data_IF_919792654498
#
_entry.id   IF_919792654498
#
_cell.length_a   1.000
_cell.length_b   1.000
_cell.length_c   1.000
_cell.angle_alpha   90.00
_cell.angle_beta   90.00
_cell.angle_gamma   90.00
#
_symmetry.space_group_name_H-M   'P 1'
#
loop_
_entity.id
_entity.type
_entity.pdbx_description
1 polymer ?
#
# COMPACT_ATOMS: atom_id res chain seq x y z
N UNK A 1 -10.75 -9.76 46.35
CA UNK A 1 -10.97 -8.57 46.80
C UNK A 1 -8.90 -8.03 46.73
N UNK A 2 -8.68 -7.28 45.44
CA UNK A 2 -7.35 -7.03 45.41
C UNK A 2 -7.33 -5.79 46.51
N UNK A 3 -6.40 -5.73 47.25
CA UNK A 3 -5.52 -4.69 48.05
C UNK A 3 -5.76 -3.22 47.29
N UNK A 4 -6.18 -2.15 47.62
CA UNK A 4 -6.21 -0.85 47.22
C UNK A 4 -4.49 -0.27 46.77
N UNK A 5 -3.71 -1.22 47.71
CA UNK A 5 -2.09 -0.73 47.08
C UNK A 5 -1.83 -1.70 46.12
N UNK A 6 -2.34 -2.55 46.18
CA UNK A 6 -1.89 -3.26 44.27
C UNK A 6 -2.51 -2.77 43.46
N UNK A 7 -3.95 -2.42 43.14
CA UNK A 7 -4.46 -1.66 42.61
C UNK A 7 -3.96 0.12 41.91
N UNK A 8 -3.48 0.58 42.58
CA UNK A 8 -2.94 2.09 42.94
C UNK A 8 -1.26 1.58 42.41
N UNK A 9 -0.52 -0.04 42.66
CA UNK A 9 0.83 0.03 42.29
C UNK A 9 0.37 -0.19 40.31
N UNK A 10 -0.35 -1.28 40.18
CA UNK A 10 -0.93 -1.42 38.52
C UNK A 10 -1.22 -0.58 37.67
N UNK A 11 -2.00 0.75 38.01
CA UNK A 11 -2.09 2.21 37.56
C UNK A 11 -0.83 2.80 37.40
N UNK A 12 0.38 2.80 37.99
CA UNK A 12 1.42 3.71 37.80
C UNK A 12 2.38 2.43 37.35
N UNK A 13 2.33 1.18 37.12
CA UNK A 13 3.24 0.28 36.65
C UNK A 13 3.64 0.65 34.94
N UNK A 14 4.26 0.54 34.22
CA UNK A 14 4.51 0.62 32.66
C UNK A 14 4.39 -0.86 32.42
N UNK A 15 2.89 -1.05 31.75
CA UNK A 15 2.80 -2.57 31.71
C UNK A 15 3.83 -2.61 30.04
N UNK A 16 4.34 -3.94 29.93
CA UNK A 16 5.30 -4.55 29.35
C UNK A 16 4.53 -4.10 27.47
N UNK A 17 5.29 -3.76 26.70
CA UNK A 17 4.66 -4.08 25.32
C UNK A 17 4.14 -5.40 25.20
N UNK A 18 2.81 -5.52 25.71
CA UNK A 18 2.23 -6.72 25.61
C UNK A 18 1.22 -6.37 24.49
N UNK A 19 0.86 -7.32 23.12
CA UNK A 19 0.32 -7.21 22.67
C UNK A 19 -1.26 -8.18 22.78
N UNK A 20 -2.62 -7.01 23.41
CA UNK A 20 -3.71 -7.59 24.08
C UNK A 20 -4.43 -7.55 23.03
N UNK A 21 -4.76 -8.82 22.16
CA UNK A 21 -5.78 -9.20 20.87
C UNK A 21 -7.25 -9.65 21.85
N UNK A 22 -8.14 -8.99 21.58
CA UNK A 22 -9.85 -9.06 21.18
C UNK A 22 -10.30 -9.98 20.11
N UNK A 23 -10.66 -11.58 20.46
CA UNK A 23 -10.97 -11.81 19.22
C UNK A 23 -12.14 -12.70 19.81
N UNK A 24 -12.65 -12.83 20.95
CA UNK A 24 -13.93 -13.42 21.34
C UNK A 24 -14.48 -12.52 23.03
N UNK A 25 -15.62 -12.58 23.35
CA UNK A 25 -16.85 -12.52 24.98
C UNK A 25 -15.53 -12.23 25.81
N UNK A 26 -15.06 -13.04 25.68
CA UNK A 26 -13.94 -13.76 26.98
C UNK A 26 -12.92 -12.24 27.36
N UNK A 27 -11.94 -12.29 26.25
CA UNK A 27 -10.88 -11.48 25.98
C UNK A 27 -11.89 -10.06 25.43
N UNK A 28 -13.06 -9.66 25.52
CA UNK A 28 -13.84 -8.45 25.56
C UNK A 28 -13.59 -8.02 27.17
N UNK A 29 -14.60 -9.35 27.92
CA UNK A 29 -14.65 -8.70 28.58
C UNK A 29 -13.57 -8.87 30.30
N UNK A 30 -12.22 -9.30 29.45
CA UNK A 30 -10.92 -8.89 30.02
C UNK A 30 -10.50 -7.64 29.74
N UNK A 31 -11.01 -7.12 28.29
CA UNK A 31 -10.26 -5.62 27.92
C UNK A 31 -11.18 -4.83 29.06
N UNK A 32 -12.68 -5.29 29.45
CA UNK A 32 -13.41 -4.03 30.17
C UNK A 32 -12.85 -3.98 31.91
N UNK A 33 -12.27 -5.35 32.18
CA UNK A 33 -11.72 -5.28 33.94
C UNK A 33 -10.01 -4.25 33.79
N UNK A 34 -9.87 -4.43 32.29
CA UNK A 34 -8.21 -3.29 32.05
C UNK A 34 -8.70 -2.03 31.97
N UNK A 35 -9.84 -1.38 31.85
CA UNK A 35 -9.86 -0.41 31.95
C UNK A 35 -9.82 0.21 33.04
N UNK A 36 -10.51 -0.11 33.90
CA UNK A 36 -10.15 0.02 35.46
C UNK A 36 -8.81 -0.34 36.33
N UNK A 37 -8.41 -1.46 35.68
CA UNK A 37 -7.17 -2.25 36.42
C UNK A 37 -5.75 -1.75 36.10
N UNK A 38 -5.81 -1.58 34.44
CA UNK A 38 -4.67 -1.01 33.62
C UNK A 38 -4.95 -0.01 32.63
N UNK A 39 -5.03 1.40 32.98
CA UNK A 39 -5.58 2.15 32.10
C UNK A 39 -4.46 3.16 31.40
N UNK A 40 -3.15 2.17 31.53
CA UNK A 40 -1.78 2.66 30.76
C UNK A 40 -1.55 1.57 29.90
N UNK A 41 -2.43 0.81 29.29
CA UNK A 41 -2.72 -0.41 28.26
C UNK A 41 -1.91 0.73 26.87
N UNK A 42 -0.64 0.13 26.22
CA UNK A 42 -0.47 0.98 25.26
C UNK A 42 -1.10 0.19 23.62
N UNK A 43 -1.32 -0.69 23.56
CA UNK A 43 -1.54 -1.92 22.68
C UNK A 43 -2.40 -2.61 22.47
N UNK A 44 -3.51 -2.60 21.85
CA UNK A 44 -4.67 -3.05 21.73
C UNK A 44 -4.81 -3.63 20.34
N UNK A 45 -5.13 -4.85 20.26
CA UNK A 45 -5.66 -5.42 18.64
C UNK A 45 -6.88 -5.89 18.77
N UNK A 46 -8.40 -5.67 18.08
CA UNK A 46 -9.56 -5.71 17.78
C UNK A 46 -9.88 -6.60 16.93
N UNK A 47 -9.66 -8.00 17.18
CA UNK A 47 -9.87 -9.32 15.48
C UNK A 47 -11.50 -9.42 15.90
N UNK A 48 -11.63 -9.78 14.50
CA UNK A 48 -13.03 -10.68 14.06
C UNK A 48 -13.18 -11.69 15.58
N UNK A 49 -14.74 -11.12 16.19
CA UNK A 49 -14.81 -11.74 17.52
C UNK A 49 -16.04 -13.57 17.39
N UNK A 50 -15.53 -13.53 15.86
CA UNK A 50 -15.82 -15.03 14.77
C UNK A 50 -17.32 -14.60 14.44
N UNK A 51 -17.38 -14.72 13.36
CA UNK A 51 -18.22 -14.72 12.40
C UNK A 51 -19.26 -15.95 12.42
N UNK A 52 -18.88 -17.07 13.49
CA UNK A 52 -19.53 -18.52 14.03
C UNK A 52 -20.63 -17.89 15.32
N UNK A 53 -20.95 -16.90 16.03
CA UNK A 53 -20.89 -16.44 17.37
C UNK A 53 -22.14 -15.21 17.50
N UNK A 54 -22.22 -14.92 16.51
CA UNK A 54 -23.71 -14.17 16.30
C UNK A 54 -23.24 -12.57 17.25
N UNK A 55 -21.80 -11.99 17.19
CA UNK A 55 -21.50 -11.19 17.97
C UNK A 55 -20.93 -9.68 17.35
N UNK A 56 -21.26 -8.90 17.93
CA UNK A 56 -21.09 -7.74 17.19
C UNK A 56 -20.97 -6.10 17.86
N UNK A 57 -20.03 -5.37 17.64
CA UNK A 57 -19.86 -4.20 18.56
C UNK A 57 -20.70 -3.25 18.20
N UNK A 58 -21.03 -2.44 18.78
CA UNK A 58 -22.46 -1.21 18.63
C UNK A 58 -21.88 -0.72 17.47
N UNK A 59 -23.35 -0.54 16.43
CA UNK A 59 -23.54 0.38 15.52
C UNK A 59 -22.85 1.68 16.29
N UNK A 60 -22.39 2.35 14.95
CA UNK A 60 -21.43 3.71 15.06
C UNK A 60 -22.66 4.55 14.43
N UNK A 61 -22.10 5.87 14.15
CA UNK A 61 -23.22 7.14 13.54
C UNK A 61 -23.28 6.56 11.84
N UNK A 62 -24.50 6.82 11.57
CA UNK A 62 -24.46 6.40 9.95
C UNK A 62 -24.48 5.13 9.96
N UNK A 63 -24.80 4.13 10.10
CA UNK A 63 -24.83 2.61 9.95
C UNK A 63 -25.43 2.08 8.58
N UNK A 64 -24.51 1.07 8.15
CA UNK A 64 -25.19 0.54 6.79
C UNK A 64 -26.58 -0.06 7.60
N UNK A 65 -28.08 0.27 7.06
CA UNK A 65 -29.17 -0.33 7.53
C UNK A 65 -29.30 -1.53 7.37
N UNK A 66 -28.94 -2.09 6.38
CA UNK A 66 -29.00 -3.84 5.82
C UNK A 66 -28.23 -4.35 6.96
N UNK A 67 -26.97 -3.91 6.99
CA UNK A 67 -25.95 -4.75 8.04
C UNK A 67 -26.85 -4.34 9.31
N UNK A 68 -27.60 -3.51 9.98
CA UNK A 68 -28.03 -3.28 11.15
C UNK A 68 -28.82 -4.13 11.42
N UNK A 69 -29.91 -4.32 10.39
CA UNK A 69 -31.05 -5.27 10.34
C UNK A 69 -30.81 -6.61 10.19
N UNK A 70 -29.82 -6.82 9.55
CA UNK A 70 -29.26 -8.15 9.22
C UNK A 70 -28.68 -8.60 10.63
N UNK A 71 -28.20 -7.98 11.67
CA UNK A 71 -27.71 -8.09 12.58
C UNK A 71 -28.00 -7.44 14.02
N UNK A 72 -29.64 -7.47 13.54
CA UNK A 72 -30.03 -7.10 14.86
C UNK A 72 -30.49 -8.20 16.56
N UNK A 73 -29.87 -9.01 16.30
CA UNK A 73 -30.66 -10.04 16.97
C UNK A 73 -28.55 -10.58 17.60
N UNK A 74 -28.24 -10.27 17.12
CA UNK A 74 -26.87 -10.47 17.60
C UNK A 74 -25.80 -9.85 18.99
N UNK A 75 -25.34 -10.40 19.55
CA UNK A 75 -24.80 -10.14 21.01
C UNK A 75 -24.28 -8.65 20.43
N UNK A 76 -24.17 -7.36 21.49
CA UNK A 76 -23.65 -6.43 21.12
C UNK A 76 -22.58 -6.41 22.08
N UNK A 77 -21.21 -6.07 21.82
CA UNK A 77 -20.66 -5.07 22.60
C UNK A 77 -20.36 -4.04 22.36
N UNK A 78 -19.65 -3.27 23.43
CA UNK A 78 -19.01 -1.64 23.40
C UNK A 78 -17.68 -1.48 22.82
N UNK A 79 -17.98 -1.16 21.79
CA UNK A 79 -16.52 -0.67 21.42
C UNK A 79 -15.54 0.56 21.91
N UNK A 80 -16.91 1.36 22.16
CA UNK A 80 -16.23 3.03 23.01
C UNK A 80 -15.68 2.50 24.25
N UNK A 81 -15.24 1.60 25.06
CA UNK A 81 -14.72 1.03 25.98
C UNK A 81 -13.42 1.02 25.99
N UNK A 82 -12.65 1.02 24.44
CA UNK A 82 -11.52 1.77 23.82
C UNK A 82 -10.86 3.09 24.53
N UNK A 83 -11.89 4.07 24.64
CA UNK A 83 -11.33 5.38 24.67
C UNK A 83 -10.95 5.67 25.98
N UNK A 84 -10.55 4.63 27.23
CA UNK A 84 -10.33 4.00 28.47
C UNK A 84 -9.01 4.37 28.16
N UNK A 85 -8.46 3.90 27.62
CA UNK A 85 -6.82 3.98 27.11
C UNK A 85 -6.55 4.80 26.91
N UNK A 86 -6.06 5.53 27.01
CA UNK A 86 -5.38 7.58 26.52
C UNK A 86 -3.92 7.12 26.54
N UNK A 87 -3.20 6.09 26.78
CA UNK A 87 -1.98 5.78 26.83
C UNK A 87 -1.89 4.93 25.26
N UNK A 88 -2.52 4.58 24.57
CA UNK A 88 -2.64 3.90 23.65
C UNK A 88 -1.47 4.20 22.75
N UNK A 89 -0.59 3.57 22.23
CA UNK A 89 0.26 4.03 21.34
C UNK A 89 0.41 3.02 19.88
N UNK A 90 -0.51 1.98 20.10
CA UNK A 90 -1.20 1.28 19.17
C UNK A 90 -1.93 0.56 18.82
N UNK A 91 -3.15 0.98 17.91
CA UNK A 91 -4.25 0.24 17.44
C UNK A 91 -4.55 -0.46 16.19
N UNK A 92 -4.74 -1.58 16.91
CA UNK A 92 -5.32 -2.46 15.30
C UNK A 92 -6.67 -3.16 15.54
N UNK A 93 -7.12 -2.88 14.48
CA UNK A 93 -8.87 -3.34 14.01
C UNK A 93 -8.39 -4.54 12.83
N UNK A 94 -8.87 -5.79 13.15
CA UNK A 94 -8.63 -6.70 11.96
C UNK A 94 -10.35 -7.54 11.46
N UNK A 95 -11.06 -7.34 10.90
CA UNK A 95 -12.48 -7.68 10.60
C UNK A 95 -12.86 -7.81 11.51
N UNK A 96 -12.51 -6.43 12.51
CA UNK A 96 -14.06 -6.18 13.52
C UNK A 96 -15.53 -6.20 13.18
N UNK A 97 -16.29 -6.92 13.49
CA UNK A 97 -17.72 -6.18 12.97
C UNK A 97 -18.31 -5.43 13.41
N UNK A 98 -18.05 -4.24 12.89
CA UNK A 98 -18.54 -2.38 13.18
C UNK A 98 -19.18 -1.89 11.98
N UNK A 99 -20.12 -1.46 12.22
CA UNK A 99 -20.99 -1.06 11.26
C UNK A 99 -21.34 0.66 11.34
N UNK A 100 -20.53 1.36 10.58
CA UNK A 100 -21.10 2.86 10.80
C UNK A 100 -19.85 3.98 11.05
N UNK A 101 -19.64 5.37 11.97
CA UNK A 101 -18.72 5.91 11.62
C UNK A 101 -18.29 5.94 13.83
N UNK A 102 -17.21 5.90 13.71
CA UNK A 102 -17.05 5.47 14.99
C UNK A 102 -15.27 6.75 15.38
N UNK A 103 -16.03 8.12 15.43
CA UNK A 103 -15.18 9.25 15.84
C UNK A 103 -14.31 9.50 16.33
N UNK A 104 -14.62 8.77 17.71
CA UNK A 104 -13.43 8.29 18.99
C UNK A 104 -12.61 7.49 18.66
N UNK A 105 -12.46 6.77 18.06
CA UNK A 105 -11.31 5.43 17.74
C UNK A 105 -9.73 7.03 16.93
N UNK A 106 -10.87 7.97 16.48
CA UNK A 106 -9.38 9.08 16.18
C UNK A 106 -8.90 9.82 17.21
N UNK A 107 -9.36 9.45 18.32
CA UNK A 107 -9.13 10.86 19.71
C UNK A 107 -7.68 10.11 20.53
N UNK A 108 -6.93 9.55 20.20
CA UNK A 108 -5.95 8.97 20.65
C UNK A 108 -4.54 9.74 20.71
N UNK A 109 -4.24 11.19 21.91
CA UNK A 109 -2.57 11.93 21.42
C UNK A 109 -1.61 11.08 21.36
N UNK A 110 -1.33 9.79 21.45
CA UNK A 110 -0.68 9.27 21.96
C UNK A 110 -0.06 8.12 20.84
N UNK A 111 -1.07 8.38 20.27
CA UNK A 111 -1.32 7.12 18.73
C UNK A 111 0.18 7.41 17.97
N UNK A 112 0.76 6.18 17.61
CA UNK A 112 1.98 6.44 16.76
C UNK A 112 2.04 5.17 15.91
N UNK A 113 1.17 4.05 15.86
CA UNK A 113 0.35 3.02 14.64
C UNK A 113 -1.21 2.67 15.08
N UNK A 114 -1.59 3.09 14.20
CA UNK A 114 -2.94 2.60 13.30
C UNK A 114 -3.03 1.50 12.33
N UNK A 115 -3.62 0.66 12.45
CA UNK A 115 -3.80 -0.71 11.58
C UNK A 115 -4.85 -1.02 11.28
N UNK A 116 -5.61 -0.70 10.16
CA UNK A 116 -7.55 -1.06 10.23
C UNK A 116 -7.60 -2.05 8.59
N UNK A 117 -8.21 -3.41 9.24
CA UNK A 117 -7.92 -4.18 7.81
C UNK A 117 -9.36 -4.53 7.93
N UNK A 118 -10.62 -4.54 6.50
CA UNK A 118 -12.08 -4.58 6.68
C UNK A 118 -12.02 -6.20 5.47
N UNK A 119 -11.50 -6.89 5.51
CA UNK A 119 -11.68 -8.05 4.56
C UNK A 119 -13.33 -8.73 4.60
N UNK A 120 -13.75 -8.28 5.80
CA UNK A 120 -15.08 -9.14 6.16
C UNK A 120 -16.31 -8.29 5.54
N UNK A 121 -17.22 -8.95 5.42
CA UNK A 121 -18.27 -8.17 4.34
C UNK A 121 -19.56 -7.94 5.42
N UNK A 122 -19.43 -8.19 6.88
CA UNK A 122 -19.84 -7.58 8.14
C UNK A 122 -19.31 -6.31 8.94
N UNK A 123 -17.68 -5.86 8.30
CA UNK A 123 -16.95 -4.90 8.67
C UNK A 123 -17.50 -3.57 7.71
N UNK A 124 -18.35 -2.95 8.32
CA UNK A 124 -18.68 -1.54 7.37
C UNK A 124 -18.18 -0.15 7.93
N UNK A 125 -16.69 -0.14 8.73
CA UNK A 125 -16.22 1.36 9.34
C UNK A 125 -16.34 1.88 8.34
N UNK A 126 -17.18 3.36 8.50
CA UNK A 126 -17.45 3.91 7.73
C UNK A 126 -16.41 6.03 8.16
N UNK A 127 -15.21 6.45 7.98
CA UNK A 127 -14.52 7.12 7.96
C UNK A 127 -13.65 8.04 7.00
N UNK A 128 -13.41 9.08 7.44
CA UNK A 128 -12.96 10.46 6.69
C UNK A 128 -11.19 10.01 6.75
N UNK A 129 -10.23 10.19 5.83
CA UNK A 129 -8.89 10.59 6.19
C UNK A 129 -8.96 11.92 7.28
N UNK A 130 -9.58 13.07 6.87
CA UNK A 130 -9.86 14.00 7.79
C UNK A 130 -9.79 13.79 9.46
N UNK A 131 -10.54 12.83 9.58
CA UNK A 131 -10.24 12.00 11.04
C UNK A 131 -8.79 12.04 11.74
N UNK A 132 -7.95 11.83 11.07
CA UNK A 132 -6.60 11.40 11.52
C UNK A 132 -5.71 12.94 12.26
N UNK A 133 -6.78 14.11 11.94
CA UNK A 133 -6.27 15.56 12.71
C UNK A 133 -6.48 14.94 14.11
N UNK A 134 -7.21 14.14 14.62
CA UNK A 134 -6.88 14.01 16.05
C UNK A 134 -5.91 12.85 16.48
N UNK A 135 -5.15 12.40 16.08
CA UNK A 135 -4.03 11.52 15.89
C UNK A 135 -2.60 12.31 15.57
N UNK A 136 -2.27 12.92 16.48
CA UNK A 136 -0.95 14.08 15.72
C UNK A 136 0.41 13.48 16.19
N UNK A 137 0.18 12.39 16.40
CA UNK A 137 1.86 11.64 16.65
C UNK A 137 2.04 10.34 15.85
N UNK A 138 0.86 10.30 14.47
CA UNK A 138 0.91 8.76 14.47
C UNK A 138 2.17 8.83 12.99
N UNK A 139 2.89 8.03 13.20
CA UNK A 139 4.04 7.38 12.19
C UNK A 139 3.95 6.52 11.33
N UNK A 140 2.92 5.51 11.89
CA UNK A 140 2.32 3.87 10.81
C UNK A 140 1.29 4.38 10.86
N UNK A 141 0.70 4.23 9.75
CA UNK A 141 -0.80 4.11 8.70
C UNK A 141 -1.08 2.96 7.63
N UNK A 142 -1.58 1.66 8.17
CA UNK A 142 -2.01 0.64 7.43
C UNK A 142 -3.89 0.53 7.26
N UNK A 143 -4.21 0.86 6.31
CA UNK A 143 -5.23 1.05 6.06
C UNK A 143 -5.46 -0.37 4.62
N UNK A 144 -6.08 -1.39 5.15
CA UNK A 144 -6.49 -2.36 4.04
C UNK A 144 -8.05 -2.77 3.97
N UNK A 145 -8.47 -3.12 2.87
CA UNK A 145 -9.68 -3.29 2.23
C UNK A 145 -10.79 -2.57 3.02
N UNK A 146 -10.62 -1.00 2.65
CA UNK A 146 -11.43 -0.59 3.28
C UNK A 146 -12.38 0.20 2.86
N UNK A 147 -13.66 -0.46 1.39
CA UNK A 147 -14.65 0.27 0.72
C UNK A 147 -14.97 1.13 0.86
N UNK A 148 -15.58 1.62 2.02
CA UNK A 148 -16.28 2.66 3.31
C UNK A 148 -14.80 3.92 3.64
N UNK A 149 -13.48 3.83 3.47
CA UNK A 149 -12.87 4.89 3.50
C UNK A 149 -12.94 5.57 2.56
N UNK A 150 -13.68 7.16 2.78
CA UNK A 150 -13.21 8.09 1.86
C UNK A 150 -12.27 8.80 2.23
N UNK A 151 -12.20 10.15 1.38
CA UNK A 151 -11.13 11.28 2.10
C UNK A 151 -10.06 11.85 0.71
N UNK A 152 -8.81 12.55 0.87
CA UNK A 152 -8.35 13.35 0.30
C UNK A 152 -7.05 12.45 1.08
N UNK A 153 -6.03 12.44 0.69
CA UNK A 153 -4.99 11.84 0.84
C UNK A 153 -3.75 13.25 1.22
N UNK A 154 -4.09 14.67 0.90
CA UNK A 154 -3.97 16.24 1.29
C UNK A 154 -4.21 15.75 2.89
N UNK A 155 -5.13 15.27 3.58
CA UNK A 155 -5.55 15.21 4.91
C UNK A 155 -4.41 14.73 5.36
N UNK A 156 -3.54 13.76 4.96
CA UNK A 156 -2.34 13.62 5.74
C UNK A 156 -1.55 14.26 6.21
N UNK A 157 -1.92 15.70 5.85
CA UNK A 157 -0.49 17.23 6.01
C UNK A 157 -0.45 17.14 7.12
N UNK A 158 -1.85 17.08 7.77
CA UNK A 158 -1.45 17.01 9.55
C UNK A 158 -0.86 16.00 10.20
N UNK A 159 -0.40 15.24 9.58
CA UNK A 159 0.96 14.10 10.13
C UNK A 159 2.27 14.55 9.38
N UNK A 160 2.33 15.82 8.86
CA UNK A 160 3.57 16.06 7.55
C UNK A 160 4.94 15.63 8.80
N UNK A 161 4.90 16.26 10.12
CA UNK A 161 5.90 15.79 10.82
C UNK A 161 6.41 14.57 11.38
N UNK A 162 5.48 14.11 11.72
CA UNK A 162 5.81 12.69 12.23
C UNK A 162 5.39 11.42 11.51
N UNK A 163 4.86 11.54 10.60
CA UNK A 163 4.52 10.19 9.58
C UNK A 163 5.93 9.52 9.08
N UNK A 164 5.75 8.17 9.02
CA UNK A 164 7.09 7.49 7.97
C UNK A 164 6.68 6.51 7.08
N UNK A 165 5.26 6.12 7.68
CA UNK A 165 4.94 5.15 7.03
C UNK A 165 3.62 4.79 6.24
N UNK A 166 3.38 4.91 4.92
CA UNK A 166 1.62 4.87 4.55
C UNK A 166 1.68 3.90 3.56
N UNK A 167 0.50 3.01 4.03
CA UNK A 167 0.05 1.85 2.94
C UNK A 167 -1.46 1.89 3.63
N UNK A 168 -1.97 2.01 1.49
CA UNK A 168 -3.74 2.40 1.76
C UNK A 168 -4.13 1.51 1.04
N UNK A 169 -4.27 0.51 0.48
CA UNK A 169 -4.55 -0.52 -0.28
C UNK A 169 -5.96 -1.32 -0.91
N UNK A 170 -6.52 -1.01 -1.34
CA UNK A 170 -7.74 -1.47 -1.88
C UNK A 170 -8.66 -0.72 -1.02
N UNK A 171 -8.33 0.46 -1.26
CA UNK A 171 -9.46 1.47 -0.32
C UNK A 171 -9.98 2.86 -1.78
N UNK A 172 -10.80 2.27 -2.65
CA UNK A 172 -10.76 2.65 -4.21
C UNK A 172 -11.40 3.80 -3.90
N UNK A 173 -12.12 4.28 -2.34
CA UNK A 173 -12.81 6.00 -2.53
C UNK A 173 -11.68 6.98 -1.70
N UNK A 174 -10.54 6.34 -1.78
CA UNK A 174 -9.15 7.50 -1.10
C UNK A 174 -8.97 8.09 -2.19
N UNK A 175 -8.77 9.28 -2.32
CA UNK A 175 -8.65 10.30 -3.60
C UNK A 175 -7.47 11.16 -3.07
N UNK A 176 -7.21 12.24 -4.43
CA UNK A 176 -6.06 13.30 -4.43
C UNK A 176 -4.79 13.42 -5.24
N UNK A 177 -3.74 13.85 -5.10
CA UNK A 177 -2.98 13.48 -6.07
C UNK A 177 -1.52 13.12 -4.86
N UNK A 178 -0.43 12.41 -5.01
CA UNK A 178 0.16 11.85 -4.50
C UNK A 178 1.43 13.15 -4.21
N UNK A 179 1.25 13.61 -4.89
CA UNK A 179 2.65 14.76 -4.93
C UNK A 179 2.29 15.62 -3.77
N UNK A 180 1.37 15.86 -3.18
CA UNK A 180 0.51 16.68 -1.97
C UNK A 180 1.56 15.85 -0.86
N UNK A 181 2.26 14.68 -0.68
CA UNK A 181 2.95 14.05 0.20
C UNK A 181 4.24 14.44 -0.07
N UNK A 182 4.32 14.98 -0.82
CA UNK A 182 6.51 15.47 -1.47
C UNK A 182 7.20 15.71 -1.04
N UNK A 183 6.93 17.08 0.50
CA UNK A 183 7.68 17.54 1.30
C UNK A 183 7.49 17.09 2.11
N UNK A 184 7.08 15.70 2.60
CA UNK A 184 6.56 15.17 4.01
C UNK A 184 8.33 14.15 4.48
N UNK A 185 9.24 15.36 5.69
CA UNK A 185 10.32 14.99 5.53
C UNK A 185 10.84 13.91 6.32
N UNK A 186 10.04 12.53 6.78
CA UNK A 186 10.33 11.58 7.36
C UNK A 186 9.48 10.62 6.67
N UNK A 187 8.41 11.09 5.77
CA UNK A 187 7.84 9.30 4.31
C UNK A 187 8.77 8.91 4.14
N UNK A 188 8.74 7.62 4.48
CA UNK A 188 10.00 6.34 3.96
C UNK A 188 9.14 5.54 2.88
N UNK A 189 8.01 5.14 3.31
CA UNK A 189 7.20 4.32 2.60
C UNK A 189 5.89 4.48 2.26
N UNK A 190 5.22 4.57 0.82
CA UNK A 190 4.38 5.15 0.60
C UNK A 190 3.79 3.87 -0.68
N UNK A 191 2.91 3.61 -0.20
CA UNK A 191 1.89 2.20 -0.65
C UNK A 191 0.55 2.78 -1.05
N UNK A 192 0.35 2.73 -1.80
CA UNK A 192 -1.61 3.56 -2.49
C UNK A 192 -1.96 2.86 -3.85
N UNK A 193 -1.60 1.42 -3.55
CA UNK A 193 -2.12 0.26 -4.80
C UNK A 193 -3.68 0.76 -4.49
N UNK A 194 -4.96 0.54 -5.25
CA UNK A 194 -5.86 0.20 -5.70
C UNK A 194 -6.99 1.01 -5.03
N UNK A 195 -6.37 2.02 -4.92
CA UNK A 195 -7.23 3.98 -5.12
C UNK A 195 -7.54 5.02 -5.99
N UNK A 196 -8.18 5.60 -5.91
CA UNK A 196 -8.53 6.64 -6.45
C UNK A 196 -7.24 8.01 -6.85
N UNK A 197 -6.24 7.61 -6.19
CA UNK A 197 -5.38 8.97 -6.32
C UNK A 197 -5.23 8.52 -7.97
N UNK A 198 -4.39 9.89 -7.74
CA UNK A 198 -4.11 10.60 -9.46
C UNK A 198 -2.35 11.42 -8.88
N UNK A 199 -1.85 11.58 -10.35
CA UNK A 199 -0.90 12.55 -10.21
C UNK A 199 0.04 11.65 -11.43
N UNK A 200 1.18 12.11 -11.25
CA UNK A 200 2.47 12.18 -12.55
C UNK A 200 3.36 11.56 -11.79
N UNK A 201 4.22 10.74 -12.13
CA UNK A 201 5.43 10.24 -11.55
C UNK A 201 6.91 11.32 -12.48
N UNK A 202 6.69 11.91 -13.51
CA UNK A 202 7.37 12.90 -14.42
C UNK A 202 6.96 14.34 -13.14
N UNK A 203 6.49 14.47 -12.71
CA UNK A 203 6.27 15.89 -11.65
C UNK A 203 7.37 15.90 -10.79
N UNK A 204 8.22 14.25 -10.33
CA UNK A 204 8.89 14.25 -8.98
C UNK A 204 10.06 14.34 -9.34
N UNK A 205 10.68 15.67 -8.41
CA UNK A 205 11.76 16.25 -8.30
C UNK A 205 13.14 15.67 -7.59
N UNK A 206 14.07 16.56 -7.81
CA UNK A 206 15.32 16.23 -6.59
C UNK A 206 14.82 16.49 -5.59
N UNK A 207 14.06 17.43 -4.94
CA UNK A 207 13.90 17.64 -3.75
C UNK A 207 12.66 17.46 -3.11
N UNK A 208 11.70 16.55 -3.80
CA UNK A 208 10.59 15.43 -3.70
C UNK A 208 10.66 14.33 -2.63
N UNK A 209 10.35 13.84 -1.98
CA UNK A 209 10.26 12.34 -1.10
C UNK A 209 11.46 12.03 -0.83
N UNK A 210 12.39 12.93 0.29
CA UNK A 210 13.73 12.90 0.30
C UNK A 210 14.59 11.96 1.13
N UNK A 211 13.31 11.35 2.10
CA UNK A 211 13.31 10.20 2.63
C UNK A 211 12.80 8.75 2.08
N UNK A 212 12.25 9.03 1.30
CA UNK A 212 11.15 7.50 0.71
C UNK A 212 12.38 6.81 0.49
N UNK A 213 11.99 5.22 0.50
CA UNK A 213 12.64 4.26 0.56
C UNK A 213 12.15 3.54 -0.34
N UNK A 214 10.42 3.39 -0.02
CA UNK A 214 9.23 2.50 -0.88
C UNK A 214 8.69 3.81 -1.55
N UNK A 215 8.61 3.27 -2.90
CA UNK A 215 7.00 3.58 -3.66
C UNK A 215 6.49 2.90 -4.47
N UNK A 216 5.01 2.99 -3.97
CA UNK A 216 3.87 1.88 -4.82
C UNK A 216 2.53 2.55 -4.85
N UNK A 217 2.29 3.20 -6.18
CA UNK A 217 1.43 3.79 -6.49
C UNK A 217 0.11 3.27 -7.70
N UNK A 218 -0.76 3.46 -7.45
CA UNK A 218 -1.94 3.09 -8.06
C UNK A 218 -1.92 3.02 -9.69
N UNK A 219 -2.82 2.49 -10.47
CA UNK A 219 -2.97 2.62 -12.24
C UNK A 219 -3.77 3.56 -12.38
N UNK A 220 -4.13 4.76 -11.45
CA UNK A 220 -4.97 5.77 -11.61
C UNK A 220 -3.79 6.95 -11.54
N UNK A 221 -2.45 6.87 -11.06
CA UNK A 221 -1.36 7.76 -11.21
C UNK A 221 -0.66 7.60 -12.70
N UNK A 222 -0.29 8.43 -13.70
CA UNK A 222 0.21 8.88 -14.88
C UNK A 222 1.96 7.74 -14.54
N UNK A 223 2.04 6.76 -14.89
CA UNK A 223 3.36 6.00 -14.25
C UNK A 223 3.23 5.18 -13.41
N UNK A 224 2.06 5.00 -12.00
CA UNK A 224 1.93 3.88 -11.75
C UNK A 224 2.23 2.42 -11.82
N UNK A 225 2.00 1.60 -10.91
CA UNK A 225 2.23 0.14 -11.00
C UNK A 225 1.10 -0.24 -11.82
N UNK A 226 1.08 -1.01 -13.07
CA UNK A 226 0.35 -0.95 -14.02
C UNK A 226 -0.68 -0.17 -15.13
N UNK A 227 -0.31 0.95 -15.13
CA UNK A 227 -0.41 2.34 -15.51
C UNK A 227 -1.21 1.85 -16.94
N UNK A 228 -1.99 2.11 -17.63
CA UNK A 228 -2.64 2.00 -19.11
C UNK A 228 -1.77 3.05 -20.00
N UNK A 229 -1.12 2.99 -21.11
CA UNK A 229 -0.72 3.98 -21.59
C UNK A 229 -1.74 3.74 -22.99
N UNK A 230 -1.75 4.82 -23.75
CA UNK A 230 -3.15 4.53 -24.83
C UNK A 230 -2.20 4.45 -26.29
N UNK A 231 -0.85 5.05 -26.07
CA UNK A 231 0.88 4.89 -26.96
C UNK A 231 1.57 3.96 -26.41
N UNK A 232 2.03 3.33 -27.57
CA UNK A 232 3.66 2.94 -26.97
C UNK A 232 4.92 4.09 -26.78
N UNK A 233 4.46 5.48 -27.63
CA UNK A 233 5.88 6.71 -27.21
C UNK A 233 5.14 7.24 -25.70
N UNK A 234 4.59 7.45 -25.50
CA UNK A 234 4.40 7.67 -23.77
C UNK A 234 4.68 6.92 -22.60
N UNK A 235 5.11 5.73 -22.77
CA UNK A 235 5.77 4.76 -22.39
C UNK A 235 6.97 4.97 -22.04
N UNK A 236 7.69 5.79 -22.92
CA UNK A 236 8.96 5.49 -23.26
C UNK A 236 9.39 6.87 -22.28
N UNK A 237 8.80 8.18 -22.08
CA UNK A 237 8.86 9.46 -21.29
C UNK A 237 8.52 8.83 -20.10
N UNK A 238 7.69 8.11 -20.01
CA UNK A 238 7.84 7.54 -18.05
C UNK A 238 8.45 6.81 -18.02
N UNK A 239 9.12 5.61 -18.66
CA UNK A 239 10.17 4.82 -17.85
C UNK A 239 11.79 5.44 -18.34
N UNK A 240 11.63 6.98 -18.36
CA UNK A 240 12.74 7.43 -17.87
C UNK A 240 12.58 8.72 -17.11
N UNK A 241 11.60 8.87 -16.67
CA UNK A 241 11.25 9.75 -15.64
C UNK A 241 11.65 8.48 -14.02
N UNK A 242 11.32 7.58 -14.13
CA UNK A 242 11.15 6.36 -13.36
C UNK A 242 12.65 5.74 -13.59
N UNK A 243 13.23 5.40 -14.14
CA UNK A 243 14.72 6.05 -14.29
C UNK A 243 15.40 6.74 -13.51
N UNK A 244 14.82 8.19 -13.57
CA UNK A 244 15.85 9.39 -13.37
C UNK A 244 15.52 9.20 -11.87
N UNK A 245 14.20 9.04 -11.09
CA UNK A 245 14.18 8.57 -9.69
C UNK A 245 14.67 7.67 -9.13
N UNK A 246 14.99 6.56 -9.60
CA UNK A 246 15.45 5.18 -9.13
C UNK A 246 17.56 5.79 -9.52
N UNK A 247 17.56 6.76 -10.28
CA UNK A 247 19.11 7.34 -10.43
C UNK A 247 19.36 7.95 -9.36
N UNK A 248 19.10 9.25 -8.99
CA UNK A 248 18.70 9.85 -7.98
C UNK A 248 18.65 9.46 -6.32
N UNK A 249 18.07 8.46 -6.58
CA UNK A 249 17.75 7.60 -5.39
C UNK A 249 17.94 6.28 -5.19
N UNK A 250 19.02 5.64 -5.45
CA UNK A 250 19.93 4.23 -5.56
C UNK A 250 18.81 3.32 -4.58
N UNK A 251 18.47 3.38 -3.27
CA UNK A 251 17.98 2.67 -2.38
C UNK A 251 16.48 2.86 -2.56
N UNK A 252 16.10 3.42 -3.08
CA UNK A 252 14.31 3.39 -3.88
C UNK A 252 14.11 2.16 -4.46
N UNK A 253 13.23 1.43 -3.79
CA UNK A 253 12.01 0.10 -4.30
C UNK A 253 11.10 0.72 -4.57
N UNK A 254 11.24 0.32 -5.85
CA UNK A 254 10.28 0.74 -7.21
C UNK A 254 9.47 -0.85 -7.41
N UNK A 255 8.76 -1.23 -6.13
CA UNK A 255 8.33 -2.52 -6.31
C UNK A 255 6.96 -3.14 -7.33
N UNK A 256 8.31 -4.06 -8.22
CA UNK A 256 6.82 -4.61 -9.42
C UNK A 256 6.90 -3.23 -10.30
N UNK A 257 7.41 -2.39 -10.47
CA UNK A 257 6.89 -1.26 -11.05
C UNK A 257 7.01 -2.02 -13.18
N UNK A 258 5.89 -1.72 -13.60
CA UNK A 258 5.37 -2.31 -14.71
C UNK A 258 4.38 -1.04 -15.69
N UNK A 259 4.02 -0.62 -16.62
CA UNK A 259 2.79 -0.58 -17.74
C UNK A 259 2.75 -1.29 -18.38
N UNK A 260 1.24 -1.00 -18.84
CA UNK A 260 0.78 -2.06 -20.31
C UNK A 260 0.25 -1.11 -21.04
N UNK A 261 -0.20 -1.96 -22.34
CA UNK A 261 -0.73 -0.84 -23.01
C UNK A 261 -2.17 -0.76 -22.73
N UNK A 262 -2.97 0.03 -22.90
CA UNK A 262 -4.41 -0.06 -22.86
C UNK A 262 -5.28 -1.13 -23.63
N UNK A 263 -6.00 -2.26 -23.47
CA UNK A 263 -6.32 -2.88 -24.81
C UNK A 263 -7.35 -1.83 -25.83
N UNK A 264 -7.83 -0.79 -25.24
CA UNK A 264 -8.82 0.18 -25.78
C UNK A 264 -7.12 0.89 -26.95
N UNK A 265 -5.97 1.17 -27.08
CA UNK A 265 -4.60 2.06 -27.85
C UNK A 265 -5.09 1.28 -29.24
N UNK A 266 -4.56 2.28 -30.02
CA UNK A 266 -5.13 2.25 -31.45
C UNK A 266 -3.51 1.42 -31.70
N UNK A 267 -2.54 0.83 -30.84
CA UNK A 267 -1.09 0.20 -31.16
C UNK A 267 -1.54 -1.34 -30.48
N UNK A 268 -2.50 -1.43 -29.55
CA UNK A 268 -3.04 -2.74 -29.14
C UNK A 268 -3.68 -3.61 -30.34
N UNK A 269 -3.18 -4.89 -30.26
CA UNK A 269 -3.48 -5.91 -31.10
C UNK A 269 -3.87 -7.62 -30.38
N UNK A 270 -4.87 -7.91 -30.79
CA UNK A 270 -5.05 -8.93 -30.03
C UNK A 270 -3.99 -10.35 -30.10
N UNK A 271 -4.04 -10.69 -28.60
CA UNK A 271 -2.95 -11.87 -28.66
C UNK A 271 -3.50 -12.77 -28.03
N UNK A 272 -4.11 -13.82 -29.30
CA UNK A 272 -4.63 -15.25 -28.77
C UNK A 272 -3.73 -16.55 -27.87
N UNK A 273 -2.25 -15.85 -27.85
CA UNK A 273 -1.23 -16.73 -27.43
C UNK A 273 -0.42 -16.17 -25.78
N UNK A 274 -1.11 -14.78 -25.54
CA UNK A 274 -0.38 -14.52 -24.51
C UNK A 274 1.21 -13.71 -24.71
N UNK A 275 1.25 -14.30 -25.82
CA UNK A 275 2.93 -13.81 -26.25
C UNK A 275 3.07 -11.87 -26.58
N UNK A 276 2.36 -11.67 -27.11
CA UNK A 276 2.68 -10.22 -27.28
C UNK A 276 2.94 -8.91 -26.54
N UNK A 277 4.39 -8.39 -26.36
CA UNK A 277 5.09 -7.58 -25.39
C UNK A 277 4.35 -6.16 -25.18
N UNK A 278 3.56 -5.99 -24.51
CA UNK A 278 2.47 -5.18 -24.40
C UNK A 278 2.48 -4.59 -22.80
N UNK A 279 3.58 -4.75 -22.69
CA UNK A 279 3.69 -4.45 -20.93
C UNK A 279 5.26 -3.92 -20.93
N UNK A 280 5.24 -2.69 -20.31
CA UNK A 280 6.92 -2.25 -20.42
C UNK A 280 7.39 -2.04 -19.11
N UNK A 281 8.18 -2.64 -18.62
CA UNK A 281 9.48 -2.91 -17.35
C UNK A 281 10.79 -2.51 -17.31
N UNK A 282 11.36 -2.23 -16.21
CA UNK A 282 12.49 -1.70 -16.02
C UNK A 282 13.07 -2.82 -15.57
N UNK A 283 14.82 -3.15 -16.31
CA UNK A 283 15.34 -4.21 -16.25
C UNK A 283 16.90 -3.66 -15.59
N UNK A 284 17.14 -4.86 -14.44
CA UNK A 284 18.70 -4.45 -14.24
C UNK A 284 19.77 -5.59 -14.65
N UNK A 285 20.92 -5.26 -15.30
CA UNK A 285 22.10 -5.70 -15.20
C UNK A 285 23.14 -5.70 -14.52
N UNK A 286 23.44 -5.47 -12.87
CA UNK A 286 24.66 -5.35 -12.18
C UNK A 286 24.17 -4.04 -12.11
N UNK A 287 24.76 -2.76 -12.00
CA UNK A 287 24.96 -1.32 -11.88
C UNK A 287 23.97 -0.69 -12.78
N UNK A 288 23.90 -1.38 -14.13
CA UNK A 288 23.13 -0.79 -15.59
C UNK A 288 21.58 -1.22 -15.02
N UNK A 289 20.86 -0.27 -15.30
CA UNK A 289 19.19 0.08 -15.57
C UNK A 289 18.99 0.52 -17.24
N UNK A 290 17.94 -0.03 -17.40
CA UNK A 290 17.30 -0.37 -19.33
C UNK A 290 16.00 -0.31 -18.36
N UNK A 291 14.96 -0.07 -19.70
CA UNK A 291 13.20 -1.17 -19.69
C UNK A 291 13.69 -1.69 -21.00
N UNK A 292 12.39 -2.16 -21.36
CA UNK A 292 11.99 -3.03 -22.27
C UNK A 292 10.77 -3.83 -22.23
N UNK A 293 10.25 -3.97 -23.51
CA UNK A 293 8.76 -4.37 -23.88
C UNK A 293 8.67 -6.40 -23.23
N UNK A 294 7.91 -6.50 -22.86
CA UNK A 294 7.86 -7.89 -22.49
C UNK A 294 6.00 -8.23 -22.32
N UNK A 295 5.79 -9.62 -22.74
CA UNK A 295 4.13 -10.67 -22.27
C UNK A 295 4.29 -11.01 -21.36
N UNK A 296 2.87 -11.46 -20.76
CA UNK A 296 3.00 -11.92 -19.38
C UNK A 296 3.73 -13.36 -19.71
N UNK A 297 3.91 -14.06 -20.62
CA UNK A 297 4.64 -15.08 -20.69
C UNK A 297 5.79 -15.01 -20.71
N UNK A 298 6.57 -13.74 -20.41
CA UNK A 298 7.84 -13.26 -20.76
C UNK A 298 8.78 -13.47 -21.97
N UNK A 299 8.01 -13.15 -22.65
CA UNK A 299 8.49 -13.14 -24.13
C UNK A 299 8.52 -11.50 -24.25
N UNK A 300 10.01 -11.04 -24.10
CA UNK A 300 10.55 -9.54 -24.45
C UNK A 300 11.14 -9.56 -25.79
N UNK A 301 11.15 -8.00 -26.17
CA UNK A 301 11.93 -7.05 -26.71
C UNK A 301 13.37 -7.07 -26.34
N UNK A 302 13.76 -6.35 -27.32
CA UNK A 302 15.26 -6.08 -27.10
C UNK A 302 15.54 -4.93 -26.08
N UNK A 303 16.25 -4.41 -25.08
CA UNK A 303 16.60 -3.52 -23.85
C UNK A 303 17.07 -2.13 -24.12
N UNK A 304 15.84 -1.51 -24.26
CA UNK A 304 16.92 -0.10 -24.27
C UNK A 304 17.58 0.55 -23.03
N UNK A 305 18.72 0.56 -22.79
CA UNK A 305 19.64 0.20 -22.01
C UNK A 305 19.71 1.97 -21.58
N UNK A 306 19.47 2.44 -20.56
CA UNK A 306 19.49 3.73 -20.04
C UNK A 306 20.90 4.38 -19.36
N UNK A 307 21.95 3.59 -18.93
CA UNK A 307 23.01 3.55 -18.65
C UNK A 307 24.21 3.10 -19.56
N UNK A 308 25.16 3.42 -19.03
CA UNK A 308 26.55 2.76 -19.71
C UNK A 308 26.87 1.77 -19.64
N UNK A 309 27.50 0.87 -20.92
CA UNK A 309 27.99 -0.56 -20.00
C UNK A 309 29.35 0.09 -18.68
N UNK A 310 29.23 -1.04 -17.55
CA UNK A 310 29.84 -1.22 -16.61
C UNK A 310 31.51 -0.86 -17.60
N UNK A 311 32.51 -0.98 -17.40
CA UNK A 311 34.12 -1.18 -17.35
C UNK A 311 34.23 -2.87 -16.85
N UNK A 312 34.44 -3.30 -17.67
CA UNK A 312 34.71 -4.98 -16.94
C UNK A 312 35.98 -4.88 -16.61
N UNK A 313 36.27 -4.71 -15.12
CA UNK A 313 37.30 -5.24 -14.49
C UNK A 313 37.78 -6.16 -14.92
N UNK A 314 39.00 -7.25 -15.27
CA UNK A 314 38.92 -8.43 -15.23
C UNK A 314 38.46 -9.48 -14.62
N UNK A 315 38.07 -9.39 -13.05
CA UNK A 315 37.97 -10.14 -12.04
C UNK A 315 37.31 -9.32 -11.09
N UNK A 316 36.66 -8.55 -11.23
CA UNK A 316 35.45 -8.27 -10.01
C UNK A 316 34.14 -9.13 -9.55
N UNK A 317 34.00 -9.01 -8.55
CA UNK A 317 32.71 -9.89 -8.46
C UNK A 317 31.07 -9.60 -8.97
N UNK A 318 31.33 -8.27 -9.38
CA UNK A 318 30.22 -7.65 -9.94
C UNK A 318 30.31 -7.38 -11.38
N UNK A 319 31.57 -7.71 -11.98
CA UNK A 319 31.54 -7.82 -13.62
C UNK A 319 30.87 -9.90 -13.60
N UNK A 320 31.41 -10.40 -13.11
CA UNK A 320 30.66 -11.68 -13.18
C UNK A 320 29.14 -11.77 -12.80
N UNK A 321 28.26 -10.95 -11.95
CA UNK A 321 27.35 -10.75 -11.87
C UNK A 321 26.45 -10.22 -12.99
N UNK A 322 27.08 -9.06 -13.22
CA UNK A 322 26.53 -8.51 -14.44
C UNK A 322 26.49 -9.23 -15.70
N UNK A 323 27.51 -9.92 -16.18
CA UNK A 323 27.43 -11.12 -17.14
C UNK A 323 26.60 -11.97 -17.31
N UNK A 324 25.84 -12.65 -16.33
CA UNK A 324 25.19 -13.85 -15.90
C UNK A 324 23.66 -13.05 -15.80
N UNK A 325 23.44 -11.74 -15.35
CA UNK A 325 22.07 -10.78 -15.56
C UNK A 325 21.71 -10.72 -16.83
N UNK A 326 22.94 -10.02 -17.91
CA UNK A 326 22.67 -9.68 -19.10
C UNK A 326 22.83 -11.12 -19.89
N UNK A 327 22.97 -12.00 -19.72
CA UNK A 327 22.94 -13.36 -20.55
C UNK A 327 21.75 -14.02 -20.01
N UNK A 328 20.56 -14.01 -18.78
CA UNK A 328 19.48 -13.89 -18.47
C UNK A 328 18.81 -13.45 -19.36
N UNK A 329 18.61 -12.06 -18.99
CA UNK A 329 18.03 -10.91 -19.93
C UNK A 329 18.19 -11.06 -21.11
N UNK A 330 19.12 -11.89 -22.21
CA UNK A 330 19.06 -11.98 -23.27
C UNK A 330 18.49 -12.79 -23.98
N UNK A 331 18.63 -14.19 -22.85
CA UNK A 331 17.98 -15.11 -23.14
C UNK A 331 16.19 -15.60 -23.38
N UNK A 332 15.87 -14.41 -23.00
CA UNK A 332 14.27 -13.95 -22.94
C UNK A 332 13.63 -13.23 -23.51
N UNK A 333 14.38 -12.77 -24.71
CA UNK A 333 14.30 -11.79 -26.23
C UNK A 333 14.35 -12.40 -27.14
N UNK A 334 12.69 -12.51 -27.43
CA UNK A 334 11.88 -13.24 -28.27
C UNK A 334 11.85 -12.62 -29.94
N UNK A 335 11.90 -11.70 -29.67
CA UNK A 335 11.26 -10.33 -30.76
C UNK A 335 12.85 -9.98 -30.85
N UNK A 336 13.55 -10.38 -31.53
CA UNK A 336 15.24 -9.68 -32.03
C UNK A 336 15.13 -8.70 -32.70
N UNK A 337 15.71 -7.56 -32.72
CA UNK A 337 15.71 -6.42 -33.72
C UNK A 337 14.74 -5.03 -33.42
N UNK A 338 13.50 -5.47 -32.28
CA UNK A 338 12.59 -4.74 -31.92
C UNK A 338 12.64 -3.98 -30.65
N UNK A 339 13.16 -2.62 -30.66
CA UNK A 339 12.96 -2.25 -29.02
C UNK A 339 11.75 -1.14 -28.45
N UNK A 340 10.88 -1.94 -29.10
CA UNK A 340 9.16 -1.59 -29.19
C UNK A 340 8.34 -2.69 -29.14
N UNK A 341 7.05 -3.15 -29.47
CA UNK A 341 5.91 -3.56 -29.83
C UNK A 341 6.51 -3.95 -31.24
N UNK A 342 6.33 -4.54 -31.40
CA UNK A 342 6.08 -5.16 -33.21
C UNK A 342 4.79 -4.47 -33.73
N UNK A 343 4.79 -4.09 -35.22
CA UNK A 343 3.09 -3.98 -35.56
C UNK A 343 1.97 -5.81 -35.12
N UNK A 344 1.16 -5.36 -35.70
CA UNK A 344 0.43 -6.78 -35.71
C UNK A 344 0.39 -7.28 -36.47
N UNK A 345 1.20 -6.58 -37.80
CA UNK A 345 1.52 -7.82 -38.98
C UNK A 345 2.90 -8.33 -38.66
N UNK A 346 3.92 -7.77 -38.20
CA UNK A 346 5.47 -7.70 -37.78
C UNK A 346 5.01 -8.84 -36.45
N UNK A 347 3.78 -9.18 -35.70
CA UNK A 347 3.82 -9.74 -34.45
C UNK A 347 3.60 -11.19 -35.01
N UNK A 348 2.34 -11.29 -36.11
CA UNK A 348 1.78 -12.13 -36.82
C UNK A 348 2.96 -12.93 -37.59
N UNK A 349 3.71 -12.49 -38.44
CA UNK A 349 4.74 -12.80 -39.19
C UNK A 349 6.32 -13.39 -38.61
N UNK A 350 6.56 -13.14 -37.53
CA UNK A 350 6.99 -13.72 -36.18
C UNK A 350 7.03 -15.36 -35.89
N UNK A 351 5.52 -15.28 -35.43
CA UNK A 351 4.38 -16.56 -35.06
C UNK A 351 4.54 -17.19 -35.93
N UNK A 352 4.56 -17.10 -37.01
CA UNK A 352 4.30 -18.23 -38.03
C UNK A 352 5.69 -18.41 -38.29
N UNK A 353 6.19 -18.20 -37.96
CA UNK A 353 7.71 -19.14 -38.46
C UNK A 353 8.51 -19.22 -37.67
N UNK A 354 8.47 -19.71 -36.59
CA UNK A 354 8.79 -20.16 -35.33
C UNK A 354 7.48 -21.46 -35.42
#
# INVERSE_FOLDING_TARGET
RLNNKMRLAAKKTIVPDADFRVYNEAKYNCMAAMTSALPGLQHISLRSLGFFRHIKYNDGEDPDVQEAVRTANWATLDIGIISSFRRLHSLEIENAPMNGSYSFLFNFPLLKILRIRALDYLSKPKWDLGMLSGVPLLKELHLHDNEFLNGNINSLRVLKGTIEKVYISNCRRVQGNFMDLADFPRLKELHLDETAVTGDVREIGEQDFLALETLVLPDGVYGGKGYEFQNISDAADVAKAVYSIKKQRPSLLLEDWYGRLSSHSPDWYDDWFERAPLHICLVEAGSRLGYRWESESGHSCEVIWLDPEPELERESSDSEEYIEQLHHIESRVFFRGFFQPPTEEEYNLQCKTR
#
